data_IF_515600702782
#
_entry.id   IF_515600702782
#
_cell.length_a   1.000
_cell.length_b   1.000
_cell.length_c   1.000
_cell.angle_alpha   90.00
_cell.angle_beta   90.00
_cell.angle_gamma   90.00
#
_symmetry.space_group_name_H-M   'P 1'
#
loop_
_entity.id
_entity.type
_entity.pdbx_description
1 polymer ?
#
# COMPACT_ATOMS: atom_id res chain seq x y z
N UNK A 1 14.16 20.94 6.28
CA UNK A 1 12.76 20.52 7.12
C UNK A 1 13.37 19.19 6.91
N UNK A 2 14.05 18.40 8.15
CA UNK A 2 14.63 17.20 8.12
C UNK A 2 13.66 16.20 7.68
N UNK A 3 14.22 15.32 6.96
CA UNK A 3 13.61 13.98 5.86
C UNK A 3 14.10 13.25 7.01
N UNK A 4 13.34 12.75 8.27
CA UNK A 4 13.07 11.70 8.84
C UNK A 4 12.36 10.63 7.85
N UNK A 5 12.95 9.69 6.80
CA UNK A 5 12.33 9.07 6.41
C UNK A 5 11.49 8.25 7.32
N UNK A 6 10.49 7.65 7.19
CA UNK A 6 9.40 7.17 8.12
C UNK A 6 10.07 5.48 7.72
N UNK A 7 9.71 5.33 9.63
CA UNK A 7 10.57 3.39 9.08
C UNK A 7 9.61 2.23 8.87
N UNK A 8 9.72 1.19 8.77
CA UNK A 8 9.07 0.01 7.62
C UNK A 8 7.50 -0.25 9.33
N UNK A 9 7.87 0.17 10.38
CA UNK A 9 7.14 -0.27 11.19
C UNK A 9 6.12 1.24 11.60
N UNK A 10 6.40 2.69 11.30
CA UNK A 10 5.75 3.47 11.09
C UNK A 10 4.69 3.26 10.38
N UNK A 11 5.10 2.48 8.74
CA UNK A 11 4.65 2.76 7.85
C UNK A 11 3.39 1.60 7.45
N UNK A 12 3.71 0.17 8.56
CA UNK A 12 3.06 -0.68 9.09
C UNK A 12 1.44 0.06 9.47
N UNK A 13 1.93 0.61 10.54
CA UNK A 13 1.08 1.04 12.00
C UNK A 13 0.20 1.94 10.70
N UNK A 14 0.34 3.13 10.51
CA UNK A 14 -0.35 3.76 9.37
C UNK A 14 -1.12 3.06 9.02
N UNK A 15 -0.91 2.14 7.11
CA UNK A 15 -1.57 1.12 7.24
C UNK A 15 -2.81 0.37 7.56
N UNK A 16 -2.19 -0.31 8.55
CA UNK A 16 -3.17 -0.78 10.11
C UNK A 16 -4.36 -0.15 10.48
N UNK A 17 -4.15 1.52 10.46
CA UNK A 17 -4.96 2.27 11.59
C UNK A 17 -5.89 3.10 10.11
N UNK A 18 -5.74 2.51 9.19
CA UNK A 18 -6.65 2.31 7.70
C UNK A 18 -6.13 3.52 7.14
N UNK A 19 -4.94 4.28 7.38
CA UNK A 19 -4.62 5.82 6.30
C UNK A 19 -3.55 5.09 5.41
N UNK A 20 -4.60 5.47 4.27
CA UNK A 20 -3.84 4.73 3.01
C UNK A 20 -2.65 5.27 2.59
N UNK A 21 -1.44 4.51 2.04
CA UNK A 21 -0.22 5.20 1.36
C UNK A 21 -1.04 5.69 0.07
N UNK A 22 -0.60 6.89 -0.47
CA UNK A 22 -0.66 7.47 -1.59
C UNK A 22 0.76 7.29 -2.33
N UNK A 23 0.52 6.83 -3.52
CA UNK A 23 1.68 6.98 -4.84
C UNK A 23 2.60 8.58 -4.98
N UNK A 24 1.78 9.45 -3.92
CA UNK A 24 3.30 10.85 -4.04
C UNK A 24 3.89 10.37 -2.67
N UNK A 25 3.12 10.18 -1.50
CA UNK A 25 3.91 9.63 -0.33
C UNK A 25 5.17 8.63 -0.56
N UNK A 26 4.59 7.54 -1.24
CA UNK A 26 5.50 6.39 -1.72
C UNK A 26 6.78 7.03 -2.61
N UNK A 27 6.20 8.23 -3.80
CA UNK A 27 7.66 8.24 -4.33
C UNK A 27 8.09 9.10 -3.48
N UNK A 28 7.77 10.08 -2.90
CA UNK A 28 8.49 10.87 -1.88
C UNK A 28 9.27 10.23 -0.77
N UNK A 29 8.86 9.32 -0.60
CA UNK A 29 9.65 8.03 0.28
C UNK A 29 10.89 7.66 -0.77
N UNK A 30 10.76 7.41 -1.63
CA UNK A 30 11.92 7.14 -3.00
C UNK A 30 12.85 8.07 -2.88
N UNK A 31 12.18 8.75 -3.31
CA UNK A 31 13.22 10.34 -3.29
C UNK A 31 14.12 10.53 -2.40
N UNK A 32 13.36 10.44 -1.11
CA UNK A 32 14.38 10.75 0.08
C UNK A 32 15.38 9.38 0.93
N UNK A 33 15.25 8.72 0.13
CA UNK A 33 15.43 7.07 0.53
C UNK A 33 17.09 7.53 -0.52
N UNK A 34 16.68 7.61 -1.35
CA UNK A 34 17.61 7.80 -3.12
C UNK A 34 18.56 8.85 -2.41
N UNK A 35 18.08 10.16 -2.36
CA UNK A 35 19.09 11.13 -1.51
C UNK A 35 20.16 10.65 -0.69
N UNK A 36 19.47 9.96 0.83
CA UNK A 36 20.12 9.77 1.64
C UNK A 36 21.35 8.00 1.56
N UNK A 37 21.19 7.91 0.60
CA UNK A 37 21.53 6.37 0.27
C UNK A 37 22.13 6.53 -0.61
N UNK A 38 22.31 7.44 -1.46
CA UNK A 38 22.91 7.72 -3.22
C UNK A 38 22.73 6.25 -4.20
N UNK A 39 21.84 5.68 -3.64
CA UNK A 39 21.21 4.49 -4.21
C UNK A 39 20.10 4.50 -4.92
N UNK A 40 19.46 4.24 -5.86
CA UNK A 40 17.78 4.21 -5.85
C UNK A 40 17.22 3.27 -4.67
N UNK A 41 15.96 2.76 -4.73
CA UNK A 41 15.45 2.59 -3.70
C UNK A 41 15.88 0.82 -3.13
N UNK A 42 16.00 1.21 -2.19
CA UNK A 42 16.69 -0.32 -1.64
C UNK A 42 16.01 -1.85 -1.41
N UNK A 43 15.90 -2.37 -1.76
CA UNK A 43 15.64 -3.58 -1.18
C UNK A 43 14.92 -3.93 0.19
N UNK A 44 13.64 -3.72 0.59
CA UNK A 44 13.00 -4.26 1.79
C UNK A 44 12.97 -2.53 2.30
N UNK A 45 13.22 -1.63 1.92
CA UNK A 45 13.85 -0.31 2.80
C UNK A 45 12.20 0.32 2.60
N UNK A 46 12.32 1.40 3.15
CA UNK A 46 11.24 2.20 3.33
C UNK A 46 10.16 2.28 1.96
N UNK A 47 11.28 3.09 1.13
CA UNK A 47 10.55 3.27 0.60
C UNK A 47 10.04 2.08 -0.68
N UNK A 48 10.70 0.77 -1.08
CA UNK A 48 9.93 -0.62 -1.19
C UNK A 48 9.00 -0.76 -0.47
N UNK A 49 8.69 -0.78 0.76
CA UNK A 49 7.69 -0.70 1.72
C UNK A 49 6.83 -0.30 1.53
N UNK A 50 6.61 1.13 1.55
CA UNK A 50 5.89 1.98 0.64
C UNK A 50 4.84 1.94 0.26
N UNK A 51 5.87 1.62 -0.83
CA UNK A 51 5.34 0.90 -2.32
C UNK A 51 4.38 -0.63 -2.09
N UNK A 52 5.28 -1.42 -1.61
CA UNK A 52 3.85 -2.61 -1.68
C UNK A 52 3.05 -2.11 -0.62
N UNK A 53 3.09 -1.97 0.54
CA UNK A 53 1.72 -1.10 1.27
C UNK A 53 0.33 -0.62 0.22
N UNK A 54 1.17 0.09 -0.59
CA UNK A 54 0.18 1.20 -1.85
C UNK A 54 -0.67 0.28 -2.87
N UNK A 55 0.40 -1.04 -3.23
CA UNK A 55 -0.18 -1.74 -4.38
C UNK A 55 -0.84 -2.91 -3.49
N UNK A 56 -0.73 -3.27 -2.45
CA UNK A 56 -1.60 -4.26 -1.59
C UNK A 56 -3.01 -3.55 -1.26
N UNK A 57 -2.93 -1.97 -1.12
CA UNK A 57 -4.47 -1.22 -0.56
C UNK A 57 -5.13 -0.75 -1.85
N UNK A 58 -4.42 -1.32 -2.84
CA UNK A 58 -5.01 -0.42 -4.42
C UNK A 58 -6.03 -1.88 -4.93
N UNK A 59 -4.66 -3.06 -4.53
CA UNK A 59 -5.42 -4.61 -4.92
C UNK A 59 -6.90 -4.91 -4.47
N UNK A 60 -6.19 -4.30 -3.43
CA UNK A 60 -8.10 -4.65 -2.03
C UNK A 60 -9.15 -3.70 -3.08
N UNK A 61 -9.05 -2.51 -2.82
CA UNK A 61 -9.97 -0.99 -3.08
C UNK A 61 -10.75 -1.73 -4.58
N UNK A 62 -9.59 -2.01 -5.56
CA UNK A 62 -10.06 -3.26 -6.59
C UNK A 62 -10.91 -4.15 -6.66
N UNK A 63 -10.11 -5.15 -6.08
CA UNK A 63 -11.17 -6.14 -5.41
C UNK A 63 -12.56 -5.86 -4.83
N UNK A 64 -12.21 -5.02 -4.26
CA UNK A 64 -13.82 -4.89 -3.40
C UNK A 64 -14.50 -4.05 -4.22
N UNK A 65 -14.36 -3.59 -4.84
CA UNK A 65 -14.98 -2.42 -5.62
C UNK A 65 -15.67 -3.47 -7.29
N UNK A 66 -14.74 -4.07 -7.70
CA UNK A 66 -15.46 -5.12 -8.73
C UNK A 66 -16.52 -6.21 -8.02
N UNK A 67 -16.49 -6.28 -6.46
CA UNK A 67 -17.42 -7.56 -6.37
C UNK A 67 -18.61 -6.33 -5.53
N UNK A 68 -18.31 -5.14 -5.34
CA UNK A 68 -19.71 -4.15 -4.72
C UNK A 68 -20.62 -3.88 -6.17
N UNK A 69 -19.73 -4.21 -7.23
CA UNK A 69 -20.61 -3.42 -8.81
C UNK A 69 -21.40 -4.55 -9.08
N UNK A 70 -21.37 -5.93 -8.77
CA UNK A 70 -22.30 -7.10 -8.90
C UNK A 70 -23.52 -6.85 -7.82
N UNK A 71 -24.66 -7.45 -8.56
CA UNK A 71 -26.11 -7.26 -8.23
C UNK A 71 -26.06 -8.62 -6.54
N UNK A 72 -26.98 -8.06 -5.67
CA UNK A 72 -26.50 -8.59 -4.59
C UNK A 72 -26.80 -10.42 -4.38
N UNK A 73 -27.79 -10.70 -5.61
CA UNK A 73 -27.88 -11.76 -5.99
C UNK A 73 -26.78 -12.80 -6.34
N UNK A 74 -25.91 -12.15 -7.10
CA UNK A 74 -24.67 -12.66 -7.66
C UNK A 74 -23.35 -12.57 -6.63
N UNK A 75 -23.05 -12.24 -5.74
CA UNK A 75 -22.53 -12.31 -4.54
C UNK A 75 -22.31 -13.25 -3.98
N UNK A 76 -21.10 -14.16 -4.65
CA UNK A 76 -20.59 -15.36 -3.71
C UNK A 76 -19.54 -15.65 -2.70
N UNK A 77 -19.36 -16.99 -2.36
CA UNK A 77 -18.27 -16.78 -1.30
C UNK A 77 -16.73 -16.61 -1.87
N UNK A 78 -16.69 -17.08 -2.91
CA UNK A 78 -15.41 -17.10 -3.83
C UNK A 78 -15.13 -15.28 -3.84
N UNK A 79 -16.03 -14.91 -3.91
CA UNK A 79 -16.11 -13.11 -4.29
C UNK A 79 -15.40 -12.76 -2.52
N UNK A 80 -15.89 -13.34 -1.66
CA UNK A 80 -15.67 -12.97 -0.08
C UNK A 80 -13.88 -13.39 -0.02
N UNK A 81 -13.68 -14.66 -0.28
CA UNK A 81 -12.33 -15.07 -0.56
C UNK A 81 -11.55 -14.25 -1.62
N UNK A 82 -11.59 -13.59 -2.42
CA UNK A 82 -10.94 -12.85 -3.06
C UNK A 82 -10.76 -11.34 -2.60
N UNK A 83 -11.80 -10.82 -1.84
CA UNK A 83 -11.43 -9.43 -1.02
C UNK A 83 -10.40 -9.66 0.44
N UNK A 84 -11.08 -10.86 0.97
CA UNK A 84 -10.01 -10.94 2.21
C UNK A 84 -8.38 -11.70 1.65
N UNK A 85 -8.30 -12.16 0.16
CA UNK A 85 -6.92 -12.73 -0.11
C UNK A 85 -6.07 -11.28 -0.27
N UNK A 86 -7.13 -9.91 -0.54
CA UNK A 86 -6.25 -8.59 -1.46
C UNK A 86 -5.99 -8.07 0.11
N UNK A 87 -6.62 -8.29 1.67
CA UNK A 87 -5.79 -8.05 2.72
C UNK A 87 -4.51 -8.37 2.83
#
# INVERSE_FOLDING_TARGET
MSSLLPNKNELREQAVEGRPITQTEASTIASAESELTGLGPIKGGSAATAQSLHDKQQNFVAKAGDVARKPANEITKEDGAQVQSAE
#
